data_IF_071290593020
#
_entry.id   IF_071290593020
#
_cell.length_a   1.000
_cell.length_b   1.000
_cell.length_c   1.000
_cell.angle_alpha   90.00
_cell.angle_beta   90.00
_cell.angle_gamma   90.00
#
_symmetry.space_group_name_H-M   'P 1'
#
loop_
_entity.id
_entity.type
_entity.pdbx_description
1 polymer ?
#
# COMPACT_ATOMS: atom_id res chain seq x y z
N UNK A 1 40.00 3.50 -31.60
CA UNK A 1 40.06 2.68 -30.39
C UNK A 1 41.37 2.41 -31.07
N UNK A 2 42.34 1.51 -29.95
CA UNK A 2 43.65 0.59 -30.36
C UNK A 2 43.46 -0.97 -30.43
N UNK A 3 44.18 -1.32 -31.67
CA UNK A 3 44.32 -2.84 -31.73
C UNK A 3 44.34 -3.96 -30.67
N UNK A 4 44.89 -3.20 -29.93
CA UNK A 4 45.40 -4.04 -28.62
C UNK A 4 44.22 -4.35 -27.44
N UNK A 5 43.33 -2.80 -27.55
CA UNK A 5 42.25 -2.86 -26.58
C UNK A 5 41.23 -3.86 -27.12
N UNK A 6 40.93 -3.50 -28.73
CA UNK A 6 40.09 -4.66 -28.95
C UNK A 6 40.13 -6.68 -29.01
N UNK A 7 41.40 -6.40 -29.37
CA UNK A 7 42.26 -7.78 -28.93
C UNK A 7 41.76 -8.41 -27.30
N UNK A 8 42.30 -7.33 -26.53
CA UNK A 8 41.71 -7.65 -24.93
C UNK A 8 40.51 -8.00 -24.64
N UNK A 9 39.60 -6.93 -24.98
CA UNK A 9 38.14 -7.37 -24.78
C UNK A 9 37.68 -8.61 -25.80
N UNK A 10 38.01 -9.00 -27.31
CA UNK A 10 37.47 -9.99 -27.55
C UNK A 10 38.07 -11.37 -26.57
N UNK A 11 39.02 -11.45 -26.15
CA UNK A 11 40.08 -12.63 -25.71
C UNK A 11 39.16 -12.62 -24.21
N UNK A 12 38.93 -11.49 -23.23
CA UNK A 12 38.09 -11.50 -21.93
C UNK A 12 36.49 -11.92 -22.75
N UNK A 13 35.73 -11.77 -24.07
CA UNK A 13 34.82 -12.13 -23.96
C UNK A 13 34.73 -14.11 -24.71
N UNK A 14 35.43 -14.71 -25.01
CA UNK A 14 36.32 -16.23 -25.08
C UNK A 14 35.77 -16.68 -23.37
N UNK A 15 36.48 -16.37 -22.53
CA UNK A 15 36.60 -16.48 -20.90
C UNK A 15 35.20 -16.44 -20.42
N UNK A 16 34.46 -15.30 -20.86
CA UNK A 16 33.42 -15.20 -20.09
C UNK A 16 32.37 -15.68 -20.58
N UNK A 17 31.99 -15.41 -21.79
CA UNK A 17 31.35 -16.72 -22.56
C UNK A 17 31.53 -18.28 -22.60
N UNK A 18 32.71 -18.81 -21.64
CA UNK A 18 32.94 -19.92 -21.84
C UNK A 18 31.94 -20.16 -20.34
N UNK A 19 32.56 -19.24 -19.24
CA UNK A 19 32.34 -19.33 -17.77
C UNK A 19 30.34 -19.31 -18.18
N UNK A 20 29.67 -18.64 -18.76
CA UNK A 20 28.19 -18.30 -18.83
C UNK A 20 27.85 -19.66 -19.47
N UNK A 21 28.62 -20.35 -19.78
CA UNK A 21 27.87 -21.32 -20.87
C UNK A 21 28.47 -22.57 -19.67
N UNK A 22 29.36 -22.89 -18.85
CA UNK A 22 29.43 -23.83 -17.29
C UNK A 22 28.32 -23.08 -16.12
N UNK A 23 28.17 -21.81 -15.86
CA UNK A 23 27.00 -21.73 -14.92
C UNK A 23 25.55 -22.02 -15.48
N UNK A 24 25.72 -21.67 -16.72
CA UNK A 24 24.00 -21.87 -17.16
C UNK A 24 23.94 -23.76 -17.11
N UNK A 25 24.67 -24.29 -17.40
CA UNK A 25 24.29 -25.63 -17.78
C UNK A 25 24.48 -26.72 -16.68
N UNK A 26 25.59 -26.46 -16.27
CA UNK A 26 26.32 -27.65 -15.58
C UNK A 26 26.21 -26.43 -13.69
N UNK A 27 26.08 -25.61 -13.18
CA UNK A 27 26.01 -24.52 -12.27
C UNK A 27 27.14 -24.45 -11.97
N UNK A 28 27.38 -23.68 -10.39
CA UNK A 28 28.83 -22.78 -9.80
C UNK A 28 29.64 -23.93 -9.35
N UNK A 29 28.83 -25.53 -9.19
CA UNK A 29 29.72 -26.56 -8.24
C UNK A 29 30.69 -27.27 -9.37
N UNK A 30 30.44 -27.08 -10.16
CA UNK A 30 31.40 -27.77 -11.12
C UNK A 30 32.62 -26.57 -12.19
N UNK A 31 33.23 -25.63 -11.46
CA UNK A 31 33.58 -24.31 -11.92
C UNK A 31 34.93 -24.39 -11.34
N UNK A 32 35.52 -24.71 -12.35
CA UNK A 32 37.05 -24.40 -11.80
C UNK A 32 37.91 -23.08 -12.80
N UNK A 33 38.93 -22.54 -12.59
CA UNK A 33 39.20 -21.39 -13.59
C UNK A 33 40.50 -22.62 -14.50
N UNK A 34 40.79 -23.92 -14.40
CA UNK A 34 41.17 -25.07 -15.33
C UNK A 34 39.96 -25.07 -16.56
N UNK A 35 39.13 -25.57 -15.96
CA UNK A 35 37.44 -25.98 -16.62
C UNK A 35 37.31 -24.94 -17.68
N UNK A 36 37.11 -23.22 -17.26
CA UNK A 36 36.83 -22.44 -17.50
C UNK A 36 38.16 -22.10 -18.70
N UNK A 37 38.86 -22.14 -18.56
CA UNK A 37 40.25 -21.98 -19.73
C UNK A 37 40.22 -22.49 -20.57
N UNK A 38 40.31 -24.01 -20.45
CA UNK A 38 40.55 -25.66 -21.54
C UNK A 38 38.91 -25.32 -22.31
N UNK A 39 37.74 -25.14 -21.51
CA UNK A 39 36.72 -24.50 -22.51
C UNK A 39 36.94 -23.30 -23.58
N UNK A 40 37.77 -22.06 -22.93
CA UNK A 40 37.75 -21.14 -23.89
C UNK A 40 38.84 -21.42 -24.81
N UNK A 41 39.74 -22.68 -24.80
CA UNK A 41 40.33 -23.00 -25.77
C UNK A 41 41.95 -22.53 -25.21
N UNK A 42 41.67 -22.20 -23.86
CA UNK A 42 43.41 -21.05 -23.44
C UNK A 42 44.06 -21.84 -22.20
N UNK A 43 45.13 -21.85 -21.93
CA UNK A 43 45.60 -21.95 -20.78
C UNK A 43 45.64 -21.00 -19.10
N UNK A 44 45.09 -22.06 -18.00
CA UNK A 44 44.54 -21.03 -17.29
C UNK A 44 45.42 -19.70 -16.89
N UNK A 45 46.76 -19.78 -16.76
CA UNK A 45 47.72 -18.86 -16.70
C UNK A 45 47.23 -17.46 -17.90
N UNK A 46 46.92 -17.47 -18.70
CA UNK A 46 46.29 -16.75 -19.70
C UNK A 46 44.87 -15.66 -19.11
N UNK A 47 43.76 -16.73 -18.54
CA UNK A 47 43.01 -15.89 -17.86
C UNK A 47 43.22 -14.75 -16.41
N UNK A 48 44.60 -15.26 -16.15
CA UNK A 48 44.54 -14.43 -14.95
C UNK A 48 45.57 -12.67 -15.62
N UNK A 49 45.78 -13.23 -16.56
CA UNK A 49 46.02 -11.85 -17.80
C UNK A 49 45.00 -10.53 -17.94
N UNK A 50 43.76 -11.31 -17.75
CA UNK A 50 42.42 -10.43 -17.92
C UNK A 50 41.78 -10.50 -16.42
N UNK A 51 41.56 -11.28 -15.44
CA UNK A 51 40.70 -11.79 -14.45
C UNK A 51 41.18 -11.49 -13.34
N UNK A 52 41.62 -10.64 -12.47
CA UNK A 52 41.98 -11.07 -11.04
C UNK A 52 42.02 -12.14 -10.22
N UNK A 53 40.94 -12.59 -10.48
CA UNK A 53 40.23 -14.01 -9.60
C UNK A 53 39.00 -14.43 -10.39
N UNK A 54 38.43 -15.35 -10.10
CA UNK A 54 37.47 -15.78 -10.71
C UNK A 54 36.21 -15.49 -10.04
N UNK A 55 36.19 -14.49 -9.15
CA UNK A 55 35.00 -14.00 -8.92
C UNK A 55 34.81 -12.10 -10.03
N UNK A 56 35.79 -11.65 -9.88
CA UNK A 56 36.12 -10.88 -11.45
C UNK A 56 35.21 -11.19 -12.19
N UNK A 57 35.80 -12.63 -12.98
CA UNK A 57 34.88 -13.14 -13.71
C UNK A 57 33.67 -13.08 -14.04
N UNK A 58 33.07 -14.26 -12.57
CA UNK A 58 31.94 -13.98 -12.06
C UNK A 58 30.88 -13.02 -12.25
N UNK A 59 31.93 -11.62 -11.55
CA UNK A 59 30.83 -10.36 -11.84
C UNK A 59 30.32 -9.87 -13.28
N UNK A 60 31.67 -10.31 -14.04
CA UNK A 60 31.27 -9.91 -15.55
C UNK A 60 30.26 -10.91 -16.14
N UNK A 61 30.22 -12.16 -15.56
CA UNK A 61 28.87 -12.66 -16.35
C UNK A 61 27.40 -12.22 -15.63
N UNK A 62 27.39 -11.91 -14.58
CA UNK A 62 26.22 -11.46 -13.90
C UNK A 62 25.43 -10.46 -15.04
N UNK A 63 26.49 -9.66 -15.04
CA UNK A 63 26.59 -8.48 -16.25
C UNK A 63 25.57 -8.61 -17.39
N UNK A 64 26.56 -9.57 -18.04
CA UNK A 64 26.04 -10.38 -19.12
C UNK A 64 24.61 -10.89 -18.65
N UNK A 65 24.32 -11.69 -17.62
CA UNK A 65 22.82 -12.47 -17.58
C UNK A 65 21.93 -11.28 -17.57
N UNK A 66 22.26 -10.41 -16.74
CA UNK A 66 21.18 -9.16 -17.22
C UNK A 66 20.76 -8.35 -17.78
N UNK A 67 21.94 -8.49 -18.96
CA UNK A 67 21.44 -7.98 -20.19
C UNK A 67 20.92 -8.78 -20.98
N UNK A 68 21.37 -10.24 -20.73
CA UNK A 68 20.21 -11.33 -21.39
C UNK A 68 19.31 -11.63 -20.99
N UNK A 69 18.69 -11.21 -19.52
CA UNK A 69 17.41 -11.14 -18.84
C UNK A 69 16.87 -9.98 -19.83
N UNK A 70 17.28 -8.80 -19.65
CA UNK A 70 16.65 -7.55 -20.15
C UNK A 70 15.93 -7.70 -21.70
N UNK A 71 17.16 -7.97 -22.61
CA UNK A 71 16.85 -8.35 -23.79
C UNK A 71 15.13 -9.47 -23.99
N UNK A 72 15.15 -10.65 -23.13
CA UNK A 72 14.22 -11.49 -22.96
C UNK A 72 13.26 -10.55 -22.54
N UNK A 73 13.08 -10.13 -21.24
CA UNK A 73 11.88 -9.67 -21.17
C UNK A 73 11.35 -8.36 -22.21
N UNK A 74 12.30 -7.56 -22.59
CA UNK A 74 12.23 -6.88 -23.62
C UNK A 74 10.84 -7.03 -24.69
N UNK A 75 11.41 -8.52 -25.54
CA UNK A 75 10.85 -9.35 -26.44
C UNK A 75 9.75 -9.88 -25.91
N UNK A 76 9.45 -10.72 -24.82
CA UNK A 76 8.42 -11.03 -24.18
C UNK A 76 7.08 -10.15 -23.83
N UNK A 77 7.72 -8.96 -23.67
CA UNK A 77 6.82 -7.61 -22.81
C UNK A 77 6.23 -6.77 -24.57
N UNK A 78 6.87 -6.84 -25.51
CA UNK A 78 6.88 -5.80 -26.82
C UNK A 78 5.52 -5.50 -26.74
N UNK A 79 4.90 -6.74 -26.69
CA UNK A 79 2.67 -6.06 -27.09
C UNK A 79 2.07 -5.41 -26.20
N UNK A 80 2.61 -5.59 -24.82
CA UNK A 80 1.92 -5.52 -23.98
C UNK A 80 1.30 -3.36 -23.47
N UNK A 81 0.33 -3.28 -23.21
CA UNK A 81 0.49 -1.94 -23.01
C UNK A 81 1.01 -1.25 -21.82
N UNK A 82 1.50 -0.11 -21.74
CA UNK A 82 2.02 0.95 -20.93
C UNK A 82 1.51 0.56 -19.60
N UNK A 83 2.46 0.94 -18.42
CA UNK A 83 1.68 1.39 -16.92
C UNK A 83 2.12 0.06 -16.24
N UNK A 84 0.77 -0.47 -15.35
CA UNK A 84 0.51 -1.19 -14.48
C UNK A 84 0.45 -2.87 -15.28
N UNK A 85 -0.30 -3.05 -16.41
CA UNK A 85 0.08 -3.90 -17.60
C UNK A 85 1.35 -4.72 -17.71
N UNK A 86 2.33 -3.58 -18.04
CA UNK A 86 3.71 -3.73 -18.36
C UNK A 86 4.02 -3.65 -17.46
N UNK A 87 4.63 -3.56 -16.19
CA UNK A 87 4.76 -3.96 -14.67
C UNK A 87 4.94 -5.73 -14.38
N UNK A 88 3.14 -5.82 -14.74
CA UNK A 88 3.07 -7.00 -14.18
C UNK A 88 3.79 -8.11 -15.61
N UNK A 89 3.71 -7.66 -16.72
CA UNK A 89 4.51 -8.86 -17.62
C UNK A 89 5.65 -8.97 -17.68
N UNK A 90 6.43 -7.51 -17.01
CA UNK A 90 8.22 -7.46 -16.91
C UNK A 90 8.38 -8.36 -15.88
N UNK A 91 7.39 -8.45 -14.32
CA UNK A 91 7.65 -9.01 -13.82
C UNK A 91 7.68 -10.52 -13.88
N UNK A 92 6.45 -10.91 -14.81
CA UNK A 92 6.37 -12.62 -14.99
C UNK A 92 7.28 -12.81 -15.96
N UNK A 93 7.61 -11.96 -17.39
CA UNK A 93 8.92 -12.68 -17.97
C UNK A 93 9.80 -12.71 -17.34
N UNK A 94 10.78 -11.82 -16.41
CA UNK A 94 11.54 -11.91 -15.02
C UNK A 94 11.78 -13.42 -14.53
N UNK A 95 10.80 -13.66 -13.74
CA UNK A 95 10.25 -14.72 -13.36
C UNK A 95 10.96 -16.22 -14.25
N UNK A 96 10.33 -15.93 -15.84
CA UNK A 96 10.12 -16.93 -16.51
C UNK A 96 11.52 -17.50 -16.67
N UNK A 97 12.55 -16.12 -17.05
CA UNK A 97 13.93 -16.31 -17.73
C UNK A 97 14.73 -17.30 -15.97
N UNK A 98 14.18 -17.05 -14.99
CA UNK A 98 15.07 -17.44 -13.86
C UNK A 98 14.75 -18.78 -13.78
N UNK A 99 13.51 -19.13 -13.97
CA UNK A 99 12.57 -20.59 -13.77
C UNK A 99 13.34 -21.22 -14.78
N UNK A 100 13.19 -21.06 -15.90
CA UNK A 100 14.14 -21.44 -17.26
C UNK A 100 15.43 -21.44 -17.11
N UNK A 101 16.48 -20.60 -16.50
CA UNK A 101 17.90 -20.74 -15.84
C UNK A 101 18.09 -20.82 -14.40
N UNK A 102 17.75 -22.08 -13.53
CA UNK A 102 18.24 -22.04 -12.22
C UNK A 102 19.00 -21.84 -11.56
N UNK A 103 20.09 -22.15 -12.41
CA UNK A 103 21.36 -22.15 -11.98
C UNK A 103 22.06 -20.59 -11.89
N UNK A 104 21.62 -19.93 -12.82
CA UNK A 104 21.78 -18.27 -12.94
C UNK A 104 20.72 -17.83 -11.68
N UNK A 105 19.57 -18.30 -11.19
CA UNK A 105 18.89 -17.58 -10.27
C UNK A 105 20.20 -17.79 -8.88
N UNK A 106 20.65 -19.34 -8.77
CA UNK A 106 21.24 -20.04 -7.75
C UNK A 106 22.58 -19.48 -7.93
N UNK A 107 23.60 -18.58 -8.83
CA UNK A 107 24.51 -17.68 -8.83
C UNK A 107 23.70 -15.60 -8.17
N UNK A 108 22.87 -15.75 -8.54
CA UNK A 108 22.35 -13.84 -7.94
C UNK A 108 21.78 -14.17 -6.73
N UNK A 109 21.01 -15.24 -6.17
CA UNK A 109 20.60 -15.00 -5.11
C UNK A 109 20.99 -15.91 -3.35
N UNK A 110 21.64 -17.06 -4.13
CA UNK A 110 21.74 -17.84 -3.10
C UNK A 110 23.47 -17.74 -2.79
N UNK A 111 24.44 -17.81 -3.68
CA UNK A 111 25.85 -17.65 -3.61
C UNK A 111 26.16 -17.07 -2.88
N UNK A 112 26.79 -17.18 -1.53
CA UNK A 112 27.14 -16.36 -0.44
C UNK A 112 29.08 -16.03 -0.92
N UNK A 113 29.38 -15.56 -2.00
CA UNK A 113 30.02 -15.52 -3.11
C UNK A 113 31.16 -14.52 -1.74
N UNK A 114 31.68 -15.64 -0.91
CA UNK A 114 32.58 -14.72 0.39
C UNK A 114 34.00 -13.68 0.13
N UNK A 115 33.85 -12.37 -0.30
CA UNK A 115 34.42 -11.38 -0.24
C UNK A 115 33.88 -11.12 -1.95
N UNK A 116 32.42 -10.71 -2.11
CA UNK A 116 32.52 -10.34 -3.09
C UNK A 116 31.84 -8.41 -2.37
N UNK A 117 31.83 -8.77 -1.18
CA UNK A 117 31.78 -7.43 0.17
C UNK A 117 32.79 -6.31 -0.32
N UNK A 118 33.65 -6.94 -0.67
CA UNK A 118 34.92 -5.54 -1.22
C UNK A 118 33.94 -4.74 -2.73
N UNK A 119 33.24 -5.47 -3.23
CA UNK A 119 32.92 -4.63 -4.39
C UNK A 119 31.09 -4.61 -3.97
N UNK A 120 30.86 -3.44 -3.35
CA UNK A 120 29.12 -3.00 -3.29
C UNK A 120 28.55 -3.05 -4.45
N UNK A 121 28.90 -2.96 -5.81
CA UNK A 121 28.30 -2.40 -7.06
C UNK A 121 27.78 -4.11 -7.52
N UNK A 122 28.20 -5.27 -6.81
CA UNK A 122 27.21 -6.38 -7.59
C UNK A 122 26.24 -6.61 -6.72
N UNK A 123 25.94 -6.20 -5.42
CA UNK A 123 24.71 -6.46 -4.68
C UNK A 123 23.76 -5.85 -5.14
N UNK A 124 24.43 -4.38 -5.46
CA UNK A 124 22.97 -3.34 -5.83
C UNK A 124 22.70 -3.03 -7.15
N UNK A 125 23.94 -4.32 -7.86
CA UNK A 125 23.11 -4.32 -9.16
C UNK A 125 21.88 -5.79 -9.03
N UNK A 126 21.81 -7.06 -8.31
CA UNK A 126 21.34 -7.50 -8.55
C UNK A 126 20.31 -7.40 -7.46
N UNK A 127 19.97 -6.16 -6.82
CA UNK A 127 19.09 -6.19 -5.48
C UNK A 127 18.32 -5.41 -6.40
N UNK A 128 18.56 -4.13 -7.50
CA UNK A 128 18.12 -3.69 -7.92
C UNK A 128 17.84 -3.79 -9.59
N UNK A 129 17.90 -4.97 -9.98
CA UNK A 129 17.67 -5.41 -11.23
C UNK A 129 16.06 -5.06 -12.05
N UNK A 130 15.34 -5.61 -10.83
CA UNK A 130 14.15 -6.05 -11.17
C UNK A 130 13.39 -4.44 -11.45
N UNK A 131 13.73 -3.63 -10.47
CA UNK A 131 13.76 -2.10 -10.31
C UNK A 131 13.88 -1.30 -11.30
N UNK A 132 15.12 -1.81 -12.03
CA UNK A 132 15.59 -1.21 -13.17
C UNK A 132 14.71 -1.55 -14.10
N UNK A 133 14.22 -2.75 -14.68
CA UNK A 133 13.55 -3.26 -15.58
C UNK A 133 12.11 -2.70 -15.63
N UNK A 134 11.77 -2.54 -14.40
CA UNK A 134 10.36 -1.85 -14.40
C UNK A 134 10.37 -0.25 -14.45
N UNK A 135 11.25 0.28 -13.91
CA UNK A 135 11.99 1.89 -14.31
C UNK A 135 11.15 3.09 -15.04
N UNK A 136 10.88 2.59 -16.07
CA UNK A 136 10.13 3.51 -17.65
C UNK A 136 8.99 3.07 -16.76
N UNK A 137 8.43 2.24 -16.69
CA UNK A 137 6.97 1.86 -16.43
C UNK A 137 6.22 2.72 -14.97
N UNK A 138 7.29 2.71 -14.04
CA UNK A 138 6.92 3.46 -13.00
C UNK A 138 6.95 4.89 -13.15
N UNK A 139 8.01 5.65 -14.00
CA UNK A 139 7.76 6.89 -14.26
C UNK A 139 6.73 6.99 -15.08
N UNK A 140 6.49 6.52 -15.86
CA UNK A 140 5.09 6.76 -16.53
C UNK A 140 3.71 6.21 -15.70
N UNK A 141 3.53 5.33 -14.63
CA UNK A 141 2.61 5.42 -14.00
C UNK A 141 2.39 6.25 -13.37
N UNK A 142 3.71 7.42 -12.15
CA UNK A 142 3.13 8.21 -11.68
C UNK A 142 2.88 9.52 -12.34
N UNK A 143 3.72 9.55 -13.84
CA UNK A 143 3.49 10.70 -14.72
C UNK A 143 1.70 10.92 -15.04
N UNK A 144 1.24 9.69 -15.26
CA UNK A 144 -0.40 9.39 -15.63
C UNK A 144 -1.03 9.18 -14.78
N UNK A 145 -0.79 9.64 -12.76
CA UNK A 145 -1.33 9.75 -11.95
C UNK A 145 -2.33 8.33 -11.78
N UNK A 146 -1.46 6.95 -12.20
CA UNK A 146 -1.95 5.62 -11.84
C UNK A 146 -1.92 5.21 -10.55
N UNK A 147 -0.49 5.93 -10.40
CA UNK A 147 0.30 5.72 -8.67
C UNK A 147 0.71 6.71 -8.19
N UNK A 148 0.28 6.98 -7.07
CA UNK A 148 1.48 8.24 -6.34
C UNK A 148 2.79 7.29 -6.19
N UNK A 149 3.84 8.49 -5.57
CA UNK A 149 5.15 8.02 -5.39
C UNK A 149 5.24 7.18 -4.44
N UNK A 150 4.19 7.21 -2.96
CA UNK A 150 4.54 6.50 -1.66
C UNK A 150 3.86 5.24 -2.08
N UNK A 151 2.89 5.04 -3.32
CA UNK A 151 2.57 3.98 -3.55
C UNK A 151 3.42 3.01 -4.64
N UNK A 152 4.22 3.66 -5.54
CA UNK A 152 5.05 3.05 -5.91
C UNK A 152 6.01 2.63 -5.71
N UNK A 153 6.63 3.56 -4.61
CA UNK A 153 7.70 3.17 -3.94
C UNK A 153 7.76 1.63 -2.55
N UNK A 154 6.30 1.82 -2.11
CA UNK A 154 6.15 0.59 -1.20
C UNK A 154 5.64 -0.66 -2.19
N UNK A 155 4.94 -0.45 -2.90
CA UNK A 155 5.30 -1.84 -4.24
C UNK A 155 6.28 -2.29 -4.82
N UNK A 156 7.37 -1.16 -5.14
CA UNK A 156 8.79 -1.12 -5.32
C UNK A 156 9.49 -2.21 -4.18
N UNK A 157 9.09 -1.74 -3.23
CA UNK A 157 10.16 -2.51 -1.70
C UNK A 157 9.29 -3.81 -2.39
N UNK A 158 7.84 -3.77 -1.70
CA UNK A 158 7.34 -5.32 -1.93
C UNK A 158 7.55 -6.01 -2.83
N UNK A 159 7.84 -6.06 -4.10
CA UNK A 159 8.30 -6.89 -5.62
C UNK A 159 9.61 -7.08 -5.49
N UNK A 160 10.25 -6.18 -4.81
CA UNK A 160 11.98 -6.17 -4.67
C UNK A 160 12.32 -7.74 -3.84
N UNK A 161 11.50 -7.91 -2.69
CA UNK A 161 11.85 -8.82 -1.94
C UNK A 161 11.07 -10.09 -1.64
N UNK A 162 9.63 -10.19 -2.56
CA UNK A 162 8.46 -11.22 -2.41
C UNK A 162 8.56 -12.36 -4.00
N UNK A 163 9.55 -11.65 -4.74
CA UNK A 163 9.45 -11.79 -6.13
C UNK A 163 10.70 -13.42 -6.20
N UNK A 164 12.22 -12.29 -5.65
CA UNK A 164 13.23 -13.54 -5.29
C UNK A 164 12.92 -14.63 -4.06
N UNK A 165 11.84 -14.52 -3.05
CA UNK A 165 11.36 -15.12 -2.34
C UNK A 165 10.46 -16.71 -2.67
N UNK A 166 9.63 -16.34 -3.71
CA UNK A 166 8.71 -17.06 -4.92
C UNK A 166 9.19 -17.87 -5.38
N UNK A 167 10.58 -17.38 -6.26
CA UNK A 167 11.15 -17.84 -7.04
C UNK A 167 12.24 -19.41 -6.06
N UNK A 168 12.76 -18.59 -4.83
CA UNK A 168 13.43 -19.26 -4.12
C UNK A 168 12.77 -20.69 -3.24
N UNK A 169 11.15 -20.40 -3.31
CA UNK A 169 10.46 -21.79 -2.73
C UNK A 169 10.05 -22.19 -4.08
N UNK A 170 9.80 -21.78 -5.32
CA UNK A 170 9.43 -22.43 -6.42
C UNK A 170 10.64 -23.47 -6.89
N UNK A 171 11.86 -22.87 -6.99
CA UNK A 171 13.15 -23.56 -7.80
C UNK A 171 14.09 -24.68 -6.81
N UNK A 172 13.68 -24.21 -5.51
CA UNK A 172 14.28 -24.98 -4.51
C UNK A 172 13.95 -26.24 -3.60
N UNK A 173 12.26 -26.06 -3.20
CA UNK A 173 11.57 -26.28 -2.51
C UNK A 173 10.22 -26.93 -3.02
N UNK A 174 9.99 -26.82 -4.74
CA UNK A 174 8.89 -27.01 -5.33
C UNK A 174 7.83 -26.52 -4.85
N UNK A 175 7.58 -25.83 -3.99
CA UNK A 175 6.32 -25.16 -3.70
C UNK A 175 6.23 -23.56 -4.48
N UNK A 176 5.17 -23.93 -5.60
CA UNK A 176 4.45 -24.64 -6.00
C UNK A 176 5.77 -25.69 -6.72
N UNK A 177 5.27 -26.97 -7.10
CA UNK A 177 5.89 -27.68 -8.05
C UNK A 177 6.02 -27.42 -9.67
N UNK A 178 4.50 -27.08 -10.21
CA UNK A 178 4.59 -26.62 -11.05
C UNK A 178 4.65 -25.91 -11.66
N UNK A 179 5.05 -25.02 -12.85
CA UNK A 179 5.30 -23.59 -13.63
C UNK A 179 3.94 -23.08 -13.62
N UNK A 180 2.86 -23.64 -13.69
CA UNK A 180 1.33 -23.44 -14.78
C UNK A 180 0.95 -22.80 -12.60
N UNK A 181 0.95 -23.43 -11.89
CA UNK A 181 0.74 -23.62 -10.24
C UNK A 181 1.80 -22.02 -9.99
N UNK A 182 2.68 -21.87 -10.18
CA UNK A 182 4.05 -20.89 -9.91
C UNK A 182 2.96 -19.87 -10.64
N UNK A 183 2.86 -19.32 -11.99
CA UNK A 183 2.75 -18.30 -12.39
C UNK A 183 1.22 -17.82 -11.83
N UNK A 184 0.29 -18.61 -11.56
CA UNK A 184 -0.79 -18.35 -11.01
C UNK A 184 -1.26 -18.19 -9.45
N UNK A 185 0.03 -18.46 -8.71
CA UNK A 185 0.16 -17.66 -7.99
C UNK A 185 1.04 -16.81 -7.45
N UNK A 186 1.97 -16.16 -8.99
CA UNK A 186 2.92 -15.05 -9.11
C UNK A 186 1.47 -14.40 -9.44
N UNK A 187 0.68 -14.18 -10.41
CA UNK A 187 -0.53 -13.88 -10.69
C UNK A 187 -1.80 -13.08 -9.26
N UNK A 188 -1.48 -14.67 -8.74
CA UNK A 188 -2.81 -13.55 -7.37
C UNK A 188 -2.11 -13.07 -6.44
N UNK A 189 -0.79 -12.59 -6.48
CA UNK A 189 -0.07 -12.19 -5.35
C UNK A 189 0.19 -10.80 -6.00
N UNK A 190 0.63 -10.01 -7.47
CA UNK A 190 0.71 -9.46 -8.24
C UNK A 190 -0.71 -8.86 -8.39
N UNK A 191 -2.11 -9.50 -8.04
CA UNK A 191 -3.60 -8.89 -8.21
C UNK A 191 -3.87 -8.33 -6.53
N UNK A 192 -2.39 -8.72 -5.55
CA UNK A 192 -2.49 -7.74 -4.11
C UNK A 192 -2.39 -6.54 -3.90
N UNK A 193 -0.67 -6.67 -4.55
CA UNK A 193 -0.01 -5.70 -4.39
C UNK A 193 0.15 -4.82 -5.46
N UNK A 194 -0.15 -4.81 -6.54
CA UNK A 194 -0.51 -4.43 -7.81
C UNK A 194 -1.92 -4.10 -8.13
N UNK A 195 -2.57 -3.84 -7.26
CA UNK A 195 -4.28 -3.15 -7.37
C UNK A 195 -4.25 -2.17 -8.35
N UNK A 196 -4.42 -2.42 -9.14
CA UNK A 196 -5.14 -1.33 -9.88
C UNK A 196 -6.22 -0.68 -9.36
N UNK A 197 -6.29 -0.16 -8.40
CA UNK A 197 -6.69 0.69 -8.14
C UNK A 197 -7.57 1.47 -9.70
N UNK A 198 -8.48 1.11 -10.04
CA UNK A 198 -9.51 1.79 -11.08
C UNK A 198 -9.10 3.25 -10.92
N UNK A 199 -8.03 4.50 -11.25
CA UNK A 199 -7.23 5.26 -10.53
C UNK A 199 -7.59 4.58 -9.28
N UNK A 200 -6.80 5.25 -8.31
CA UNK A 200 -7.93 6.22 -6.96
C UNK A 200 -8.83 6.82 -7.70
N UNK A 201 -10.25 6.36 -7.50
CA UNK A 201 -11.58 6.80 -7.79
C UNK A 201 -10.85 8.03 -7.09
N UNK A 202 -11.16 9.27 -8.24
CA UNK A 202 -10.90 10.39 -7.40
C UNK A 202 -12.01 10.58 -6.59
N UNK A 203 -11.19 11.10 -4.82
CA UNK A 203 -12.02 10.92 -3.50
C UNK A 203 -12.76 12.20 -4.15
N UNK A 204 -13.86 12.22 -3.78
CA UNK A 204 -14.68 12.95 -4.34
C UNK A 204 -14.78 14.16 -3.02
N UNK A 205 -14.23 13.71 -1.75
CA UNK A 205 -14.33 14.33 -0.49
C UNK A 205 -14.19 16.21 -0.94
N UNK A 206 -13.06 16.08 -2.05
CA UNK A 206 -12.30 17.64 -2.31
C UNK A 206 -13.61 17.91 -2.79
N UNK A 207 -14.52 17.87 -3.67
CA UNK A 207 -15.43 18.14 -4.53
C UNK A 207 -16.34 19.71 -3.52
N UNK A 208 -16.70 20.10 -4.24
CA UNK A 208 -17.24 21.35 -3.45
C UNK A 208 -18.85 21.18 -3.15
N UNK A 209 -19.26 20.16 -3.67
CA UNK A 209 -20.57 19.37 -2.76
C UNK A 209 -20.34 18.72 -1.61
N UNK A 210 -19.36 17.93 -1.83
CA UNK A 210 -19.32 17.03 -0.19
C UNK A 210 -18.17 18.02 0.69
N UNK A 211 -17.91 18.64 0.30
CA UNK A 211 -17.05 19.73 1.14
C UNK A 211 -18.36 20.75 1.78
N UNK A 212 -19.45 21.27 0.78
CA UNK A 212 -20.53 21.85 1.77
C UNK A 212 -21.53 20.88 2.25
N UNK A 213 -21.81 19.90 2.04
CA UNK A 213 -22.45 18.68 2.86
C UNK A 213 -21.41 18.90 4.45
N UNK A 214 -20.05 18.64 4.28
CA UNK A 214 -19.55 18.73 5.81
C UNK A 214 -19.59 19.13 6.40
N UNK A 215 -19.20 21.21 5.90
CA UNK A 215 -18.66 21.93 5.93
C UNK A 215 -19.58 22.59 6.23
N UNK A 216 -21.06 23.40 5.35
CA UNK A 216 -21.27 24.45 4.86
C UNK A 216 -22.39 24.85 6.02
N UNK A 217 -22.44 24.48 7.32
CA UNK A 217 -23.04 25.09 8.40
C UNK A 217 -22.23 25.00 9.76
N UNK A 218 -20.49 24.65 9.69
CA UNK A 218 -20.01 24.69 10.86
C UNK A 218 -19.37 25.62 11.53
N UNK A 219 -19.76 27.26 10.69
CA UNK A 219 -20.24 28.43 11.67
C UNK A 219 -20.78 28.22 12.82
N UNK A 220 -21.99 27.63 12.28
CA UNK A 220 -23.25 28.02 13.62
C UNK A 220 -23.53 26.65 14.08
N UNK A 221 -22.83 25.63 13.82
CA UNK A 221 -22.83 24.04 14.80
C UNK A 221 -21.93 23.71 14.80
N UNK A 222 -21.32 22.80 15.50
CA UNK A 222 -20.86 21.67 16.06
C UNK A 222 -20.64 20.54 14.80
N UNK A 223 -20.03 20.53 13.93
CA UNK A 223 -20.28 19.08 13.05
C UNK A 223 -18.91 18.17 13.27
N UNK A 224 -19.97 16.61 13.48
CA UNK A 224 -18.61 15.85 13.31
C UNK A 224 -18.59 14.86 12.63
N UNK A 225 -17.96 13.90 12.58
CA UNK A 225 -17.84 12.60 11.15
C UNK A 225 -17.83 11.02 11.83
N UNK A 226 -18.66 10.59 11.11
CA UNK A 226 -18.23 8.75 11.72
C UNK A 226 -18.12 7.73 10.48
N UNK A 227 -17.30 7.22 10.44
CA UNK A 227 -17.04 6.04 9.44
C UNK A 227 -18.13 4.62 9.51
N UNK A 228 -18.34 4.36 8.42
CA UNK A 228 -19.20 3.11 8.33
C UNK A 228 -19.03 2.12 7.57
N UNK A 229 -19.22 0.79 7.17
CA UNK A 229 -18.76 0.51 6.96
C UNK A 229 -19.89 -0.02 5.15
N UNK A 230 -21.20 0.14 5.64
CA UNK A 230 -22.42 -0.31 4.93
C UNK A 230 -23.50 0.98 4.77
N UNK A 231 -24.01 0.48 3.68
CA UNK A 231 -25.03 1.67 3.56
C UNK A 231 -26.20 1.66 4.09
N UNK A 232 -26.42 0.13 4.86
CA UNK A 232 -27.37 -0.58 5.77
C UNK A 232 -27.25 0.39 7.62
N UNK A 233 -26.25 0.40 7.89
CA UNK A 233 -25.46 0.96 8.80
C UNK A 233 -25.73 2.65 8.95
N UNK A 234 -25.44 3.28 7.67
CA UNK A 234 -25.64 4.57 7.91
C UNK A 234 -27.07 5.05 7.67
N UNK A 235 -27.39 3.73 6.89
CA UNK A 235 -29.59 4.75 7.52
C UNK A 235 -30.16 4.10 8.41
N UNK A 236 -29.24 2.91 8.99
CA UNK A 236 -29.64 2.73 10.42
C UNK A 236 -29.63 4.21 11.13
N UNK A 237 -28.79 4.65 11.28
CA UNK A 237 -27.86 5.84 11.88
C UNK A 237 -28.85 7.29 11.30
N UNK A 238 -29.50 7.47 10.25
CA UNK A 238 -30.23 8.14 9.82
C UNK A 238 -31.77 7.90 10.81
N UNK A 239 -32.15 6.92 10.96
CA UNK A 239 -33.85 6.41 11.26
C UNK A 239 -33.74 6.43 12.52
N UNK A 240 -32.39 5.44 13.05
CA UNK A 240 -32.82 5.84 14.75
C UNK A 240 -32.18 6.53 15.58
N UNK A 241 -31.06 7.21 14.70
CA UNK A 241 -29.95 8.07 15.98
C UNK A 241 -28.50 7.76 15.77
N UNK A 242 -27.84 8.69 16.72
CA UNK A 242 -26.41 8.09 16.52
C UNK A 242 -26.00 7.46 18.29
N UNK A 243 -25.69 6.42 18.27
CA UNK A 243 -25.21 5.32 19.05
C UNK A 243 -23.81 5.27 19.53
N UNK A 244 -23.32 5.62 20.68
CA UNK A 244 -21.73 5.49 21.32
C UNK A 244 -22.15 4.91 22.48
N UNK A 245 -20.73 4.40 22.98
CA UNK A 245 -20.33 3.57 24.44
C UNK A 245 -19.63 4.66 25.04
N UNK A 246 -19.45 4.72 26.23
CA UNK A 246 -18.96 5.85 26.87
C UNK A 246 -18.19 6.67 26.30
N UNK A 247 -17.95 7.37 25.06
CA UNK A 247 -17.67 8.54 24.92
C UNK A 247 -18.03 8.97 23.62
N UNK A 248 -18.50 10.12 23.22
CA UNK A 248 -18.80 10.23 21.88
C UNK A 248 -17.52 10.35 21.24
N UNK A 249 -16.43 10.89 21.34
CA UNK A 249 -15.58 11.07 21.00
C UNK A 249 -14.62 9.82 20.64
N UNK A 250 -14.98 8.47 20.92
CA UNK A 250 -14.25 7.37 20.28
C UNK A 250 -14.80 6.79 19.08
N UNK A 251 -15.93 7.56 18.66
CA UNK A 251 -16.41 6.92 17.66
C UNK A 251 -16.96 8.24 16.79
N UNK A 252 -16.84 9.51 16.77
CA UNK A 252 -17.04 10.65 16.30
C UNK A 252 -16.09 11.90 16.72
N UNK A 253 -15.26 12.42 14.99
CA UNK A 253 -14.82 13.09 15.36
C UNK A 253 -14.83 14.47 14.75
N UNK A 254 -14.94 15.68 15.40
CA UNK A 254 -15.12 17.13 15.43
C UNK A 254 -14.25 17.35 14.01
N UNK A 255 -15.36 18.14 12.78
CA UNK A 255 -14.55 18.85 12.01
C UNK A 255 -14.58 20.39 11.81
N UNK A 256 -13.90 21.07 11.63
CA UNK A 256 -14.03 22.50 11.33
C UNK A 256 -13.48 22.28 9.70
N UNK A 257 -13.82 23.80 9.22
CA UNK A 257 -13.73 24.31 7.75
C UNK A 257 -12.38 24.17 7.22
N UNK A 258 -11.86 22.93 7.47
CA UNK A 258 -9.87 22.84 7.24
C UNK A 258 -9.95 21.61 6.40
N UNK A 259 -9.76 21.88 5.33
CA UNK A 259 -9.27 20.88 4.02
C UNK A 259 -8.15 19.77 4.52
N UNK A 260 -7.03 20.40 4.73
CA UNK A 260 -5.75 19.94 5.33
C UNK A 260 -5.88 18.61 6.17
N UNK A 261 -6.97 19.53 7.51
CA UNK A 261 -7.78 18.49 8.67
C UNK A 261 -8.15 17.42 8.74
N UNK A 262 -9.09 17.40 7.30
CA UNK A 262 -9.93 16.88 6.84
C UNK A 262 -9.57 15.92 6.43
N UNK A 263 -8.29 16.18 5.66
CA UNK A 263 -7.34 15.17 4.66
C UNK A 263 -6.80 13.92 5.47
N UNK A 264 -6.02 14.42 6.65
CA UNK A 264 -5.56 13.61 7.21
C UNK A 264 -6.52 13.21 8.33
N UNK A 265 -7.76 13.43 8.86
CA UNK A 265 -8.51 12.74 9.52
C UNK A 265 -8.90 11.71 8.87
N UNK A 266 -9.44 11.45 7.21
CA UNK A 266 -9.87 10.28 6.18
C UNK A 266 -8.96 9.68 6.26
N UNK A 267 -7.61 10.04 5.75
CA UNK A 267 -6.76 9.03 5.90
C UNK A 267 -6.33 7.86 7.33
N UNK A 268 -6.86 8.43 8.63
CA UNK A 268 -6.69 7.73 9.40
C UNK A 268 -8.05 6.92 9.39
N UNK A 269 -9.28 7.27 9.15
CA UNK A 269 -10.63 6.53 9.37
C UNK A 269 -11.37 5.68 8.42
N UNK A 270 -10.58 6.36 6.98
CA UNK A 270 -10.59 5.11 5.59
C UNK A 270 -11.55 3.79 5.96
N UNK A 271 -10.59 3.25 6.78
CA UNK A 271 -10.29 2.05 6.79
C UNK A 271 -11.52 1.12 7.55
N UNK A 272 -12.32 2.07 8.26
CA UNK A 272 -13.63 1.69 8.78
C UNK A 272 -15.01 1.84 8.00
N UNK A 273 -14.63 2.33 6.71
CA UNK A 273 -15.55 2.29 5.63
C UNK A 273 -15.88 2.93 4.84
N UNK A 274 -16.72 2.94 3.58
CA UNK A 274 -16.62 4.08 2.37
C UNK A 274 -17.77 4.83 2.55
N UNK A 275 -18.34 5.20 3.90
CA UNK A 275 -19.74 6.04 4.02
C UNK A 275 -19.04 6.60 5.15
N UNK A 276 -19.44 8.19 5.14
CA UNK A 276 -19.73 9.31 6.06
C UNK A 276 -20.72 9.59 6.55
N UNK A 277 -20.54 9.52 8.16
CA UNK A 277 -22.36 10.23 8.57
C UNK A 277 -21.71 11.20 8.97
N UNK A 278 -22.22 12.56 9.16
CA UNK A 278 -22.58 14.05 9.34
C UNK A 278 -23.23 14.33 10.50
N UNK A 279 -22.97 14.46 11.40
CA UNK A 279 -23.56 14.91 13.03
C UNK A 279 -23.39 16.62 12.60
N UNK A 280 -24.58 17.19 12.72
CA UNK A 280 -24.50 18.56 13.67
C UNK A 280 -25.26 18.85 14.59
N UNK A 281 -24.58 19.97 15.85
CA UNK A 281 -25.02 20.13 16.60
C UNK A 281 -25.37 21.58 16.84
N UNK A 282 -26.36 22.67 16.85
CA UNK A 282 -26.46 24.09 17.15
C UNK A 282 -25.47 24.38 18.24
N UNK A 283 -24.45 25.44 17.71
CA UNK A 283 -23.42 25.74 18.56
C UNK A 283 -23.87 26.62 19.77
N UNK A 284 -25.22 27.30 19.45
CA UNK A 284 -25.96 28.32 20.59
C UNK A 284 -26.74 26.67 21.37
N UNK A 285 -27.15 25.62 21.24
CA UNK A 285 -27.83 24.74 22.07
C UNK A 285 -26.75 24.23 22.78
N UNK A 286 -25.02 23.64 22.00
CA UNK A 286 -24.31 22.89 22.75
C UNK A 286 -23.60 24.37 23.97
N UNK A 287 -23.73 25.29 23.44
CA UNK A 287 -22.62 25.95 24.76
C UNK A 287 -23.70 26.55 25.96
N UNK A 288 -25.41 26.50 25.66
CA UNK A 288 -26.03 26.51 26.65
C UNK A 288 -26.33 25.43 27.45
N UNK A 289 -26.29 24.02 27.24
CA UNK A 289 -25.54 23.08 28.37
C UNK A 289 -24.43 22.75 28.82
N UNK A 290 -23.39 23.46 27.81
CA UNK A 290 -21.80 23.14 28.35
C UNK A 290 -21.88 24.31 29.16
N UNK A 291 -22.14 25.11 29.35
CA UNK A 291 -22.33 26.08 30.13
C UNK A 291 -23.37 26.18 31.80
N UNK A 292 -24.62 25.42 31.37
CA UNK A 292 -24.78 24.79 32.68
C UNK A 292 -23.84 24.06 33.40
N UNK A 293 -23.40 22.44 32.75
CA UNK A 293 -22.57 21.80 33.21
C UNK A 293 -21.48 21.92 33.80
N UNK A 294 -21.00 23.29 33.52
CA UNK A 294 -19.56 24.26 34.53
C UNK A 294 -19.81 24.40 35.84
N UNK A 295 -21.80 24.90 35.71
CA UNK A 295 -21.96 25.44 36.96
C UNK A 295 -21.63 23.94 37.83
N UNK A 296 -22.01 23.06 37.84
CA UNK A 296 -21.92 21.79 38.52
C UNK A 296 -20.84 21.02 38.90
N UNK A 297 -19.52 21.54 38.24
CA UNK A 297 -18.24 20.82 38.46
C UNK A 297 -17.91 19.68 38.30
N UNK A 298 -18.80 18.96 37.37
CA UNK A 298 -19.19 17.33 36.99
C UNK A 298 -18.43 17.57 35.55
N UNK A 299 -17.49 16.54 35.73
CA UNK A 299 -16.68 16.06 34.06
C UNK A 299 -17.57 15.00 33.21
N UNK A 300 -19.29 15.74 32.72
CA UNK A 300 -19.87 14.96 31.83
C UNK A 300 -19.78 15.87 30.68
N UNK A 301 -19.97 15.10 29.35
CA UNK A 301 -20.25 15.33 28.27
C UNK A 301 -21.03 15.73 27.42
N UNK A 302 -21.34 17.16 26.61
CA UNK A 302 -22.30 17.77 26.48
C UNK A 302 -23.83 16.50 25.58
N UNK A 303 -23.51 15.57 25.00
CA UNK A 303 -23.46 14.86 23.78
C UNK A 303 -24.24 13.79 25.14
N UNK A 304 -24.13 13.66 26.03
CA UNK A 304 -24.57 12.75 27.11
C UNK A 304 -25.69 13.35 27.60
N UNK A 305 -25.73 14.69 27.87
CA UNK A 305 -27.11 15.29 28.23
C UNK A 305 -28.36 15.03 27.05
N UNK A 306 -27.78 15.39 25.68
CA UNK A 306 -28.29 15.83 24.29
C UNK A 306 -29.07 14.69 23.99
N UNK A 307 -28.89 13.51 24.94
CA UNK A 307 -29.39 11.59 24.33
C UNK A 307 -31.15 11.99 24.63
N UNK A 308 -31.99 11.18 23.35
CA UNK A 308 -33.00 11.08 23.94
C UNK A 308 -33.56 9.93 25.01
N UNK A 309 -32.94 9.13 25.20
CA UNK A 309 -33.00 8.11 26.74
C UNK A 309 -32.09 8.08 27.34
N UNK A 310 -32.50 7.72 28.41
CA UNK A 310 -31.32 7.36 29.93
C UNK A 310 -30.52 6.35 29.19
N UNK A 311 -29.38 6.32 29.56
CA UNK A 311 -28.28 5.42 29.01
C UNK A 311 -28.59 3.90 29.47
N UNK A 312 -28.66 3.18 28.27
CA UNK A 312 -28.73 1.58 28.66
C UNK A 312 -26.94 0.77 29.03
N UNK A 313 -27.50 -0.24 29.91
CA UNK A 313 -25.90 -0.70 30.64
C UNK A 313 -25.51 -1.93 29.31
N UNK A 314 -24.73 -2.27 28.56
CA UNK A 314 -24.64 -3.29 27.69
C UNK A 314 -24.04 -4.53 29.11
N UNK A 315 -23.72 -5.96 28.10
CA UNK A 315 -23.66 -6.86 29.23
C UNK A 315 -22.35 -6.81 29.58
N UNK A 316 -21.52 -6.05 29.19
CA UNK A 316 -20.03 -5.10 29.77
C UNK A 316 -19.97 -4.53 31.13
N UNK A 317 -21.41 -3.68 31.10
CA UNK A 317 -21.29 -2.69 31.79
C UNK A 317 -21.04 -1.62 31.40
N UNK A 318 -21.15 -0.73 30.75
CA UNK A 318 -20.81 0.30 29.70
C UNK A 318 -21.98 0.80 29.26
N UNK A 319 -22.10 2.36 29.58
CA UNK A 319 -23.05 2.91 29.37
C UNK A 319 -23.37 3.37 27.86
N UNK A 320 -24.40 3.20 26.90
CA UNK A 320 -24.60 3.28 25.66
C UNK A 320 -25.53 4.70 25.89
N UNK A 321 -25.03 5.59 25.08
CA UNK A 321 -25.70 7.05 24.60
C UNK A 321 -26.70 6.71 23.48
N UNK A 322 -27.56 7.51 22.99
CA UNK A 322 -28.28 7.83 21.41
C UNK A 322 -28.56 8.95 21.64
N UNK A 323 -27.80 9.48 20.68
CA UNK A 323 -28.13 11.17 20.47
C UNK A 323 -29.33 10.98 18.93
N UNK A 324 -30.21 11.73 19.47
CA UNK A 324 -31.40 11.86 18.39
C UNK A 324 -30.97 11.80 16.84
N UNK A 325 -31.90 11.63 15.97
CA UNK A 325 -31.81 11.41 14.84
C UNK A 325 -31.78 12.98 13.91
N UNK A 326 -31.81 13.36 14.71
CA UNK A 326 -32.41 14.90 14.35
C UNK A 326 -31.07 15.66 14.32
N UNK A 327 -30.14 15.74 14.90
CA UNK A 327 -28.32 15.83 15.20
C UNK A 327 -28.08 15.02 13.84
N UNK A 328 -28.54 13.94 13.19
CA UNK A 328 -28.01 13.10 11.71
C UNK A 328 -28.46 14.01 10.43
N UNK A 329 -27.33 15.09 10.00
CA UNK A 329 -27.71 15.64 9.07
C UNK A 329 -27.74 14.46 7.67
N UNK A 330 -26.75 13.08 7.31
CA UNK A 330 -27.38 12.51 6.53
C UNK A 330 -25.94 11.98 6.46
N UNK A 331 -25.36 11.55 5.48
CA UNK A 331 -24.40 10.10 4.80
C UNK A 331 -23.90 10.64 3.66
N UNK A 332 -22.37 10.38 3.27
CA UNK A 332 -22.14 10.31 1.85
C UNK A 332 -21.27 9.37 1.77
N UNK A 333 -20.88 8.92 0.49
CA UNK A 333 -20.19 7.55 -0.21
C UNK A 333 -18.98 8.59 -0.55
N UNK A 334 -17.87 8.76 -0.20
CA UNK A 334 -16.91 9.37 -0.81
C UNK A 334 -16.28 8.84 -2.00
N UNK A 335 -16.26 7.46 -2.29
CA UNK A 335 -15.96 7.26 -3.35
C UNK A 335 -17.01 7.13 -4.72
N UNK A 336 -17.94 7.22 -4.18
CA UNK A 336 -19.06 7.43 -5.24
C UNK A 336 -19.45 9.16 -5.67
N UNK A 337 -19.35 9.73 -4.23
CA UNK A 337 -20.23 11.07 -4.03
C UNK A 337 -21.56 11.18 -3.84
N UNK A 338 -21.78 9.97 -3.81
CA UNK A 338 -23.31 9.85 -3.42
C UNK A 338 -23.75 10.48 -1.87
N UNK A 339 -24.68 11.39 -1.89
CA UNK A 339 -25.53 12.18 -0.60
C UNK A 339 -26.67 11.58 -0.26
N UNK A 340 -26.65 11.23 1.07
CA UNK A 340 -28.05 11.00 1.43
C UNK A 340 -28.91 11.88 2.78
N UNK A 341 -29.36 12.54 2.33
CA UNK A 341 -29.67 13.72 3.40
C UNK A 341 -31.07 13.10 4.11
N UNK A 342 -30.75 13.01 5.93
CA UNK A 342 -31.87 12.69 6.38
C UNK A 342 -32.82 13.93 6.53
N UNK A 343 -34.42 13.51 6.47
CA UNK A 343 -35.83 14.08 6.40
C UNK A 343 -35.94 15.02 7.54
N UNK A 344 -35.15 14.31 8.74
CA UNK A 344 -35.42 14.90 9.93
C UNK A 344 -34.25 15.47 10.70
N UNK A 345 -33.68 16.01 9.60
CA UNK A 345 -32.01 16.78 10.27
C UNK A 345 -33.01 18.14 10.66
N UNK A 346 -32.81 18.31 12.10
CA UNK A 346 -32.65 19.85 12.59
C UNK A 346 -31.25 19.75 13.58
N UNK A 347 -30.44 20.69 13.34
CA UNK A 347 -29.47 20.73 14.67
C UNK A 347 -29.84 21.24 15.48
N UNK A 348 -30.88 22.31 15.68
CA UNK A 348 -31.68 23.07 16.79
C UNK A 348 -32.77 22.29 17.56
N UNK A 349 -32.49 21.11 17.32
CA UNK A 349 -33.46 20.52 18.00
C UNK A 349 -33.17 20.19 19.39
N UNK A 350 -34.06 20.70 20.15
CA UNK A 350 -34.09 20.48 22.03
C UNK A 350 -35.56 20.47 22.37
N UNK A 351 -35.88 19.19 22.23
CA UNK A 351 -36.72 18.89 23.21
C UNK A 351 -36.59 18.89 24.68
N UNK A 352 -37.89 18.76 25.64
CA UNK A 352 -37.57 19.13 27.18
C UNK A 352 -37.08 17.49 27.63
N UNK A 353 -36.73 16.97 27.22
CA UNK A 353 -36.03 15.82 28.29
C UNK A 353 -34.59 15.99 28.58
N UNK A 354 -33.93 17.08 27.01
CA UNK A 354 -32.78 17.18 27.43
C UNK A 354 -32.14 17.94 29.04
N UNK A 355 -33.02 18.98 28.94
CA UNK A 355 -33.12 19.73 30.87
C UNK A 355 -33.53 18.37 31.50
N UNK A 356 -34.54 17.81 31.21
CA UNK A 356 -34.59 16.79 32.47
C UNK A 356 -33.21 15.37 32.58
N UNK A 357 -33.19 15.22 31.64
CA UNK A 357 -30.93 14.58 31.81
C UNK A 357 -30.14 15.44 32.54
N UNK A 358 -30.53 16.90 32.24
CA UNK A 358 -29.20 17.83 33.16
C UNK A 358 -29.75 18.10 34.37
N UNK A 359 -31.17 17.67 34.97
CA UNK A 359 -32.15 18.08 36.11
C UNK A 359 -30.96 16.37 36.78
N UNK A 360 -31.60 15.38 36.33
CA UNK A 360 -31.23 13.98 37.02
C UNK A 360 -29.72 13.48 37.27
N UNK A 361 -29.04 14.42 36.28
CA UNK A 361 -27.82 14.73 36.68
C UNK A 361 -27.22 15.65 38.04
N UNK A 362 -27.59 16.45 37.79
CA UNK A 362 -27.95 17.10 39.07
C UNK A 362 -28.26 15.98 40.54
N UNK A 363 -29.06 15.88 40.38
CA UNK A 363 -29.81 14.83 41.59
C UNK A 363 -29.16 14.06 42.09
N UNK A 364 -29.19 12.81 40.92
CA UNK A 364 -28.80 11.31 41.33
C UNK A 364 -27.34 11.27 41.95
N UNK A 365 -26.56 11.98 42.42
CA UNK A 365 -25.36 12.11 42.79
C UNK A 365 -24.95 13.21 43.94
N UNK A 366 -25.84 13.54 44.74
CA UNK A 366 -25.49 14.03 46.26
C UNK A 366 -24.82 13.16 47.35
#
# INVERSE_FOLDING_TARGET
>A
MSNKIIQEKRMKGYFIQAAKDMLKGEGLKSISVRNIADQAGYSYATLYNYFKDIKDLFFECVNDFQDECEEFVLLETKKTPRGIEKIRAIIRAYSKYFIQYPNVFELFYLEKITGIDNKQPTSDLICNFLDKLCAEEWSYCIKEDLVNIVQADSIRSIIKYQIPGLLLLHLNRKNPSDYNDFLALLDKQLDKIVKVDKAAKKIKLTEPEILNFIFGNCDKNFCFIHYTKDEEIANKIINEGFRYVESFYNTAEQVTNDKLHLTHKHNTYKLYGNYIVVICISTNLYNFFNDELKKTKKNISVENILAEQSPILNDNSDYIYFLPKQFVKGYLNYETGKIEINPSYNPNYNPQIFYNNLKELIINHK
#
